data_IF_360554294506
#
_entry.id   IF_360554294506
#
_cell.length_a   1.000
_cell.length_b   1.000
_cell.length_c   1.000
_cell.angle_alpha   90.00
_cell.angle_beta   90.00
_cell.angle_gamma   90.00
#
_symmetry.space_group_name_H-M   'P 1'
#
loop_
_entity.id
_entity.type
_entity.pdbx_description
1 polymer ?
#
# COMPACT_ATOMS: atom_id res chain seq x y z
N UNK A 1 -14.36 -11.40 -4.10
CA UNK A 1 -15.38 -11.71 -2.29
C UNK A 1 -14.52 -10.87 -1.83
N UNK A 2 -15.97 -10.29 0.15
CA UNK A 2 -15.48 -9.53 0.63
C UNK A 2 -14.34 -10.27 1.65
N UNK A 3 -14.04 -11.47 1.12
CA UNK A 3 -13.12 -11.87 2.18
C UNK A 3 -12.30 -11.78 1.25
N UNK A 4 -11.45 -11.88 0.10
CA UNK A 4 -10.55 -11.69 -0.77
C UNK A 4 -10.22 -10.00 -0.49
N UNK A 5 -11.26 -9.48 -0.23
CA UNK A 5 -10.84 -7.71 -0.13
C UNK A 5 -10.47 -7.50 1.49
N UNK A 6 -10.68 -8.21 2.10
CA UNK A 6 -10.33 -8.41 3.82
C UNK A 6 -8.84 -8.77 4.07
N UNK A 7 -8.37 -9.88 3.14
CA UNK A 7 -7.34 -10.18 2.94
C UNK A 7 -6.31 -9.17 2.37
N UNK A 8 -6.78 -8.48 0.88
CA UNK A 8 -5.91 -7.96 0.31
C UNK A 8 -5.60 -6.81 1.53
N UNK A 9 -6.49 -6.24 1.91
CA UNK A 9 -6.79 -5.18 3.19
C UNK A 9 -5.10 -5.28 3.94
N UNK A 10 -5.34 -6.36 4.52
CA UNK A 10 -4.49 -6.94 5.54
C UNK A 10 -3.07 -7.01 4.74
N UNK A 11 -3.04 -7.80 4.07
CA UNK A 11 -1.69 -7.66 3.49
C UNK A 11 -1.02 -6.14 3.03
N UNK A 12 -2.09 -5.47 2.37
CA UNK A 12 -1.82 -4.09 1.94
C UNK A 12 -1.16 -3.18 2.89
N UNK A 13 -2.06 -2.94 4.34
CA UNK A 13 -1.94 -2.32 5.58
C UNK A 13 -0.30 -3.17 6.55
N UNK A 14 -0.11 -4.16 6.11
CA UNK A 14 0.83 -4.88 6.79
C UNK A 14 2.09 -4.69 5.76
N UNK A 15 2.63 -4.58 4.53
CA UNK A 15 3.16 -3.91 3.54
C UNK A 15 3.95 -2.84 3.49
N UNK A 16 2.62 -1.81 3.92
CA UNK A 16 2.54 -0.07 4.00
C UNK A 16 3.66 0.13 5.65
N UNK A 17 2.91 -0.49 6.32
CA UNK A 17 3.63 -0.52 7.93
C UNK A 17 5.00 -0.67 7.62
N UNK A 18 5.75 -1.86 7.31
CA UNK A 18 6.87 -1.91 7.03
C UNK A 18 7.67 -1.48 6.54
N UNK A 19 6.91 -1.00 5.10
CA UNK A 19 8.09 0.02 4.02
C UNK A 19 7.72 1.52 4.87
N UNK A 20 7.40 1.65 5.81
CA UNK A 20 6.72 3.55 6.25
C UNK A 20 8.27 3.10 7.76
N UNK A 21 8.35 1.98 8.18
CA UNK A 21 9.53 1.70 9.53
C UNK A 21 10.83 2.21 8.28
N UNK A 22 10.70 1.70 7.08
CA UNK A 22 12.42 1.29 6.63
C UNK A 22 12.46 2.40 5.31
N UNK A 23 11.81 3.17 5.48
CA UNK A 23 12.45 4.78 4.73
C UNK A 23 12.65 5.44 5.05
N UNK A 24 13.80 6.19 5.00
CA UNK A 24 14.27 6.83 6.01
C UNK A 24 13.24 8.06 6.04
N UNK A 25 13.55 9.02 7.37
CA UNK A 25 12.49 9.71 8.06
C UNK A 25 11.93 11.15 7.15
N UNK A 26 12.82 11.57 6.51
CA UNK A 26 12.23 12.29 5.34
C UNK A 26 11.48 12.24 4.26
N UNK A 27 11.26 10.85 4.44
CA UNK A 27 10.64 9.88 3.33
C UNK A 27 9.06 9.77 4.06
N UNK A 28 9.10 9.71 4.85
CA UNK A 28 7.98 9.35 5.43
C UNK A 28 6.56 9.65 5.51
N UNK A 29 7.00 11.10 5.00
CA UNK A 29 5.79 11.82 4.93
C UNK A 29 5.19 12.13 3.82
N UNK A 30 5.80 11.81 2.59
CA UNK A 30 5.44 11.05 1.51
C UNK A 30 4.86 10.34 1.25
N UNK A 31 5.44 8.70 2.13
CA UNK A 31 4.78 7.63 1.90
C UNK A 31 2.91 7.53 2.64
N UNK A 32 2.92 8.69 3.35
CA UNK A 32 1.73 8.86 4.29
C UNK A 32 1.02 9.39 3.61
N UNK A 33 1.73 10.63 2.49
CA UNK A 33 0.50 11.66 1.63
C UNK A 33 0.12 10.23 0.43
N UNK A 34 0.44 9.70 0.22
CA UNK A 34 0.60 8.98 -1.06
C UNK A 34 -0.42 7.74 -0.35
N UNK A 35 -0.39 7.15 1.19
CA UNK A 35 -1.43 6.29 1.28
C UNK A 35 -2.93 7.11 1.76
N UNK A 36 -3.09 8.51 1.97
CA UNK A 36 -4.15 9.09 2.27
C UNK A 36 -4.80 9.25 0.85
N UNK A 37 -4.32 9.68 -0.07
CA UNK A 37 -4.42 9.90 -1.31
C UNK A 37 -5.28 8.75 -2.00
N UNK A 38 -4.37 7.25 -1.68
CA UNK A 38 -5.18 6.09 -2.18
C UNK A 38 -6.04 5.68 -1.27
N UNK A 39 -6.32 6.10 0.19
CA UNK A 39 -7.75 5.76 0.84
C UNK A 39 -8.50 6.72 0.13
N UNK A 40 -8.68 7.78 -0.43
CA UNK A 40 -9.53 8.40 -0.58
C UNK A 40 -10.28 7.55 -2.34
N UNK A 41 -9.13 7.36 -3.24
CA UNK A 41 -9.39 6.18 -4.26
C UNK A 41 -10.00 5.31 -4.00
N UNK A 42 -9.92 4.48 -2.66
CA UNK A 42 -10.91 3.66 -2.38
C UNK A 42 -12.18 3.38 -2.23
N UNK A 43 -12.21 5.05 -1.38
CA UNK A 43 -13.54 5.12 -1.11
C UNK A 43 -14.37 5.37 -1.69
N UNK A 44 -13.82 6.28 -2.94
CA UNK A 44 -14.60 5.82 -4.37
C UNK A 44 -15.35 4.71 -4.89
N UNK A 45 -14.84 3.83 -4.75
CA UNK A 45 -14.92 2.06 -5.37
C UNK A 45 -16.41 1.92 -4.23
N UNK A 46 -16.88 2.39 -3.05
CA UNK A 46 -18.01 2.17 -2.85
C UNK A 46 -17.35 0.95 -2.46
N UNK A 47 -18.82 -0.38 -2.41
CA UNK A 47 -18.75 -1.65 -2.11
C UNK A 47 -18.44 -2.45 -3.72
N UNK A 48 -17.92 -1.72 -4.26
CA UNK A 48 -17.92 -2.43 -5.80
C UNK A 48 -16.58 -3.38 -5.85
N UNK A 49 -17.12 -4.62 -5.67
CA UNK A 49 -15.28 -5.22 -5.39
C UNK A 49 -14.63 -5.62 -6.22
N UNK A 50 -15.14 -5.56 -7.93
CA UNK A 50 -14.50 -5.26 -8.76
C UNK A 50 -13.20 -4.02 -8.25
N UNK A 51 -13.98 -2.97 -8.18
CA UNK A 51 -13.55 -1.82 -8.10
C UNK A 51 -12.45 -1.88 -6.87
N UNK A 52 -12.33 -2.63 -5.67
CA UNK A 52 -11.90 -2.56 -4.53
C UNK A 52 -10.63 -3.66 -5.30
N UNK A 53 -10.83 -4.72 -5.86
CA UNK A 53 -10.17 -5.31 -5.76
C UNK A 53 -8.56 -4.85 -7.07
N UNK A 54 -9.07 -4.00 -7.92
CA UNK A 54 -7.96 -2.97 -8.76
C UNK A 54 -7.34 -2.18 -7.97
N UNK A 55 -8.23 -0.81 -7.26
CA UNK A 55 -7.55 0.05 -6.19
C UNK A 55 -6.38 -0.80 -4.93
N UNK A 56 -7.13 -2.20 -4.41
CA UNK A 56 -6.05 -2.85 -3.53
C UNK A 56 -4.38 -3.49 -4.37
N UNK A 57 -5.09 -4.06 -5.52
CA UNK A 57 -3.51 -4.58 -6.15
C UNK A 57 -2.44 -3.18 -6.39
N UNK A 58 -3.36 -2.31 -7.43
CA UNK A 58 -2.40 -1.29 -7.80
C UNK A 58 -1.26 -0.98 -6.39
N UNK A 59 -1.82 -0.60 -4.94
CA UNK A 59 -1.32 -0.31 -4.21
C UNK A 59 -0.46 -1.19 -3.44
N UNK A 60 -0.25 -2.46 -3.55
CA UNK A 60 0.10 -3.64 -3.08
C UNK A 60 1.45 -3.31 -4.04
N UNK A 61 1.73 -3.47 -5.61
CA UNK A 61 2.42 -3.10 -6.63
C UNK A 61 3.29 -2.30 -6.44
N UNK A 62 2.53 -1.08 -6.09
CA UNK A 62 3.39 0.38 -5.58
C UNK A 62 4.50 0.25 -4.48
N UNK A 63 3.64 -0.43 -3.33
CA UNK A 63 4.19 -0.87 -2.10
C UNK A 63 5.38 -1.68 -2.17
N UNK A 64 5.31 -2.91 -3.32
CA UNK A 64 6.26 -4.13 -3.38
C UNK A 64 7.59 -3.55 -4.29
N UNK A 65 6.86 -2.38 -4.93
CA UNK A 65 8.18 -1.38 -5.85
C UNK A 65 9.03 -0.85 -4.99
N UNK A 66 8.66 -0.64 -3.95
CA UNK A 66 9.16 0.55 -2.43
C UNK A 66 10.40 -0.43 -1.81
N UNK A 67 9.68 -1.46 -1.57
CA UNK A 67 10.17 -2.63 -0.48
C UNK A 67 11.48 -3.41 -1.24
N UNK A 68 11.17 -3.52 -2.64
CA UNK A 68 12.76 -3.86 -3.88
C UNK A 68 13.48 -3.08 -3.58
N UNK A 69 12.86 -1.48 -3.60
CA UNK A 69 13.87 -0.55 -3.89
C UNK A 69 14.44 -0.89 -2.40
N UNK A 70 14.35 -0.80 -1.30
CA UNK A 70 14.51 -0.69 -0.25
C UNK A 70 15.57 -2.05 0.12
N UNK A 71 15.39 -3.09 -0.69
CA UNK A 71 16.24 -4.38 -0.51
C UNK A 71 17.28 -3.78 -1.62
N UNK A 72 17.21 -3.46 -2.66
CA UNK A 72 18.49 -3.05 -3.34
C UNK A 72 19.26 -2.35 -2.95
N UNK A 73 18.95 -0.77 -2.67
CA UNK A 73 19.43 -0.24 -1.20
C UNK A 73 20.12 -0.48 -0.17
N UNK A 74 19.58 -1.79 0.76
CA UNK A 74 20.02 -1.68 1.65
C UNK A 74 21.47 -2.09 2.21
N UNK A 75 21.90 -1.02 3.23
CA UNK A 75 23.13 -1.30 3.85
C UNK A 75 22.91 -2.91 4.45
N UNK A 76 22.02 -3.86 4.69
CA UNK A 76 22.43 -5.13 5.14
C UNK A 76 22.90 -6.12 4.64
#
# INVERSE_FOLDING_TARGET
TQREINDADVKMATTYNIVRKLVPMGNRGVIRDQQVKWLVLRDQCQSNVQCLAEVYKMRQQKLDLEMNRIYKQGPF
#
